data_IF_392442280946
#
_entry.id   IF_392442280946
#
_cell.length_a   1.000
_cell.length_b   1.000
_cell.length_c   1.000
_cell.angle_alpha   90.00
_cell.angle_beta   90.00
_cell.angle_gamma   90.00
#
_symmetry.space_group_name_H-M   'P 1'
#
loop_
_entity.id
_entity.type
_entity.pdbx_description
1 polymer ?
#
# COMPACT_ATOMS: atom_id res chain seq x y z
N UNK A 1 2.36 -6.96 -16.19
CA UNK A 1 2.68 -7.12 -14.71
C UNK A 1 4.18 -6.40 -14.87
N UNK A 2 5.02 -7.41 -15.34
CA UNK A 2 6.47 -7.04 -15.21
C UNK A 2 6.62 -5.86 -15.88
N UNK A 3 6.15 -5.82 -16.68
CA UNK A 3 6.55 -3.96 -18.09
C UNK A 3 6.38 -3.04 -16.71
N UNK A 4 4.87 -3.20 -16.09
CA UNK A 4 4.71 -1.90 -14.95
C UNK A 4 5.73 -1.78 -13.85
N UNK A 5 6.23 -2.92 -13.63
CA UNK A 5 7.07 -2.98 -12.47
C UNK A 5 8.04 -2.41 -12.88
N UNK A 6 8.73 -2.75 -14.01
CA UNK A 6 10.08 -2.35 -14.79
C UNK A 6 10.30 -0.78 -14.67
N UNK A 7 8.81 -0.04 -15.36
CA UNK A 7 8.54 1.15 -15.49
C UNK A 7 8.84 1.88 -13.87
N UNK A 8 8.39 1.13 -13.02
CA UNK A 8 8.18 1.94 -11.50
C UNK A 8 9.70 2.02 -11.02
N UNK A 9 10.57 0.87 -11.05
CA UNK A 9 11.66 0.67 -10.61
C UNK A 9 12.31 1.54 -11.34
N UNK A 10 12.55 2.01 -13.01
CA UNK A 10 13.34 2.83 -13.99
C UNK A 10 13.15 4.42 -13.58
N UNK A 11 11.32 4.67 -12.70
CA UNK A 11 11.54 6.44 -12.50
C UNK A 11 11.80 6.07 -10.99
N UNK A 12 11.81 5.34 -10.10
CA UNK A 12 12.13 5.10 -8.86
C UNK A 12 13.42 5.54 -8.41
N UNK A 13 14.57 4.56 -9.17
CA UNK A 13 15.24 5.36 -9.18
C UNK A 13 15.83 6.41 -9.76
N UNK A 14 15.57 6.68 -10.21
CA UNK A 14 15.70 8.24 -11.23
C UNK A 14 15.59 8.97 -8.97
N UNK A 15 14.25 9.08 -8.89
CA UNK A 15 13.84 9.97 -7.34
C UNK A 15 14.99 9.81 -6.41
N UNK A 16 15.28 7.87 -6.45
CA UNK A 16 16.61 7.87 -5.29
C UNK A 16 17.69 8.95 -5.77
N UNK A 17 18.19 8.53 -7.21
CA UNK A 17 19.39 9.77 -7.34
C UNK A 17 18.95 10.89 -6.63
N UNK A 18 18.17 11.64 -6.90
CA UNK A 18 17.44 13.01 -6.60
C UNK A 18 17.99 12.96 -4.76
N UNK A 19 18.05 12.04 -3.98
CA UNK A 19 18.23 11.74 -3.06
C UNK A 19 17.08 11.68 -1.93
N UNK A 20 15.77 11.46 -2.60
CA UNK A 20 14.23 10.85 -1.98
C UNK A 20 13.93 9.65 -2.12
N UNK A 21 12.87 8.93 -1.27
CA UNK A 21 12.12 7.87 -1.17
C UNK A 21 11.77 8.01 -1.93
N UNK A 22 10.86 6.98 -3.20
CA UNK A 22 9.89 7.21 -3.86
C UNK A 22 9.00 5.87 -3.50
N UNK A 23 7.75 6.45 -3.63
CA UNK A 23 6.51 5.24 -3.30
C UNK A 23 6.35 4.47 -5.03
N UNK A 24 6.55 3.37 -4.72
CA UNK A 24 5.93 2.52 -6.08
C UNK A 24 4.84 1.89 -5.83
N UNK A 25 3.91 2.18 -7.07
CA UNK A 25 2.59 2.03 -6.61
C UNK A 25 1.84 1.00 -8.01
N UNK A 26 2.53 -0.21 -8.35
CA UNK A 26 2.11 -1.11 -8.93
C UNK A 26 0.51 -1.64 -8.27
N UNK A 27 -0.59 -0.54 -8.69
CA UNK A 27 -1.79 -1.31 -7.85
C UNK A 27 -2.77 -2.49 -9.12
N UNK A 28 -3.11 -3.68 -8.21
CA UNK A 28 -3.82 -4.66 -9.07
C UNK A 28 -5.50 -4.33 -8.67
N UNK A 29 -6.18 -4.47 -9.88
CA UNK A 29 -7.10 -3.60 -9.65
C UNK A 29 -8.24 -4.97 -8.72
N UNK A 30 -9.12 -4.01 -7.91
CA UNK A 30 -9.63 -5.21 -7.03
C UNK A 30 -11.12 -5.78 -7.63
N UNK A 31 -11.16 -5.98 -8.80
CA UNK A 31 -11.91 -6.53 -9.46
C UNK A 31 -11.78 -7.48 -10.42
N UNK A 32 -9.84 -7.37 -10.46
CA UNK A 32 -9.48 -8.34 -11.86
C UNK A 32 -9.72 -9.68 -11.15
N UNK A 33 -10.12 -10.65 -12.43
CA UNK A 33 -10.83 -12.26 -12.72
C UNK A 33 -9.60 -12.82 -11.99
N UNK A 34 -8.92 -12.83 -12.16
CA UNK A 34 -7.41 -13.69 -11.00
C UNK A 34 -6.61 -12.89 -10.18
N UNK A 35 -7.25 -12.04 -9.64
CA UNK A 35 -6.63 -11.16 -8.99
C UNK A 35 -5.46 -11.83 -8.39
N UNK A 36 -5.43 -13.33 -7.42
CA UNK A 36 -4.38 -13.68 -6.75
C UNK A 36 -3.17 -13.80 -7.72
N UNK A 37 -3.53 -15.00 -9.36
CA UNK A 37 -2.64 -14.60 -9.89
C UNK A 37 -1.48 -13.75 -10.51
N UNK A 38 -2.16 -12.74 -10.39
CA UNK A 38 -2.14 -11.39 -10.41
C UNK A 38 -1.11 -10.84 -9.32
N UNK A 39 -1.30 -10.83 -8.41
CA UNK A 39 -0.51 -10.49 -7.13
C UNK A 39 0.76 -11.46 -7.30
N UNK A 40 0.78 -12.66 -7.15
CA UNK A 40 2.16 -13.41 -7.66
C UNK A 40 2.96 -13.32 -8.03
N UNK A 41 2.12 -13.01 -9.64
CA UNK A 41 2.99 -12.29 -10.82
C UNK A 41 3.63 -10.97 -10.55
N UNK A 42 2.92 -9.82 -9.49
CA UNK A 42 3.80 -8.63 -9.50
C UNK A 42 4.66 -8.69 -8.13
N UNK A 43 3.88 -9.82 -7.26
CA UNK A 43 5.56 -10.20 -6.37
C UNK A 43 6.96 -10.35 -6.66
N UNK A 44 6.56 -11.65 -7.74
CA UNK A 44 7.89 -11.96 -7.83
C UNK A 44 8.65 -10.51 -8.54
N UNK A 45 8.08 -10.12 -9.45
CA UNK A 45 8.17 -8.81 -10.11
C UNK A 45 8.93 -7.71 -9.33
N UNK A 46 8.95 -7.56 -8.11
CA UNK A 46 8.95 -6.50 -7.11
C UNK A 46 10.11 -7.08 -6.45
N UNK A 47 9.95 -8.33 -6.46
CA UNK A 47 10.84 -8.75 -5.95
C UNK A 47 12.35 -8.79 -6.25
N UNK A 48 12.20 -9.09 -8.00
CA UNK A 48 13.22 -9.25 -8.82
C UNK A 48 13.68 -7.53 -9.18
N UNK A 49 12.88 -6.66 -9.01
CA UNK A 49 13.19 -4.79 -8.87
C UNK A 49 13.94 -4.17 -7.73
N UNK A 50 13.44 -4.92 -6.51
CA UNK A 50 13.86 -4.49 -5.27
C UNK A 50 15.72 -4.99 -5.03
N UNK A 51 15.36 -6.59 -5.45
CA UNK A 51 17.43 -7.07 -5.68
C UNK A 51 17.93 -6.38 -6.61
N UNK A 52 17.75 -5.57 -8.06
CA UNK A 52 18.33 -4.93 -8.42
C UNK A 52 18.66 -3.56 -7.41
N UNK A 53 18.27 -2.98 -6.83
CA UNK A 53 18.72 -1.46 -6.37
C UNK A 53 20.27 -1.98 -5.76
N UNK A 54 20.61 -0.54 -5.55
CA UNK A 54 21.82 -0.59 -4.44
C UNK A 54 22.01 -0.67 -2.89
N UNK A 55 22.98 -1.07 -2.57
CA UNK A 55 22.65 -1.49 -0.72
C UNK A 55 22.21 -0.14 0.03
N UNK A 56 22.29 0.97 -0.27
CA UNK A 56 22.32 2.17 0.43
C UNK A 56 20.30 2.61 -0.45
N UNK A 57 19.88 2.23 -1.61
CA UNK A 57 18.68 3.16 -2.38
C UNK A 57 17.49 2.20 -1.59
N UNK A 58 16.88 3.62 -0.69
CA UNK A 58 15.22 3.05 -0.23
C UNK A 58 14.29 3.03 -1.08
N UNK A 59 13.14 2.34 -0.86
CA UNK A 59 12.10 2.62 -1.86
C UNK A 59 10.60 2.32 -0.87
N UNK A 60 9.54 2.61 -0.91
CA UNK A 60 8.28 2.46 -0.20
C UNK A 60 7.91 1.62 -1.31
N UNK A 61 6.72 0.66 -0.84
CA UNK A 61 5.68 0.10 -2.11
C UNK A 61 4.48 0.49 -1.38
N UNK A 62 3.32 0.43 -2.69
CA UNK A 62 1.81 1.03 -1.94
C UNK A 62 1.38 0.04 -2.94
N UNK A 63 0.26 -1.20 -2.55
CA UNK A 63 -0.20 -2.07 -3.07
C UNK A 63 -1.09 -2.27 -2.44
N UNK A 64 -2.16 -3.07 -3.71
CA UNK A 64 -3.53 -3.28 -3.37
C UNK A 64 -3.44 -4.17 -1.93
N UNK A 65 -4.59 -4.58 -1.11
CA UNK A 65 -4.67 -5.22 0.12
C UNK A 65 -4.73 -6.84 -1.39
N UNK A 66 -3.93 -7.70 -0.56
CA UNK A 66 -3.69 -8.95 -1.37
C UNK A 66 -4.82 -9.88 -1.15
N UNK A 67 -5.29 -10.94 -1.83
CA UNK A 67 -6.42 -11.96 -1.52
C UNK A 67 -5.41 -12.80 -0.80
N UNK A 68 -4.26 -12.99 -0.59
CA UNK A 68 -3.42 -14.36 0.74
C UNK A 68 -2.81 -13.26 1.72
N UNK A 69 -3.34 -13.62 2.81
CA UNK A 69 -2.74 -13.05 3.59
C UNK A 69 -1.37 -12.98 3.75
N UNK A 70 -0.61 -12.21 4.25
CA UNK A 70 0.52 -11.59 4.35
C UNK A 70 2.05 -12.07 3.29
N UNK A 71 0.92 -11.76 1.81
CA UNK A 71 1.41 -12.49 0.57
C UNK A 71 3.17 -11.21 0.64
N UNK A 72 2.94 -10.17 0.47
CA UNK A 72 4.07 -9.43 0.58
C UNK A 72 5.25 -9.52 1.94
N UNK A 73 5.08 -10.14 2.68
CA UNK A 73 6.16 -10.07 3.79
C UNK A 73 7.52 -10.53 3.27
N UNK A 74 7.86 -11.01 2.25
CA UNK A 74 9.43 -11.21 1.86
C UNK A 74 9.82 -9.29 1.11
N UNK A 75 9.10 -8.98 0.65
CA UNK A 75 8.91 -7.25 0.37
C UNK A 75 8.89 -6.38 1.78
N UNK A 76 8.14 -6.79 2.69
CA UNK A 76 8.37 -5.86 4.10
C UNK A 76 10.14 -6.06 5.11
N UNK A 77 10.13 -7.79 4.46
CA UNK A 77 11.37 -8.22 5.27
C UNK A 77 12.72 -7.47 3.90
N UNK A 78 12.83 -6.97 3.19
CA UNK A 78 13.03 -6.88 2.06
C UNK A 78 14.40 -5.54 3.01
N UNK A 79 15.92 -5.65 2.69
CA UNK A 79 16.69 -4.33 2.74
C UNK A 79 16.27 -2.70 2.35
N UNK A 80 15.98 -2.84 1.08
CA UNK A 80 15.60 -1.78 0.41
C UNK A 80 14.72 -1.31 0.73
N UNK A 81 13.74 -1.82 1.24
CA UNK A 81 12.18 -1.30 1.64
C UNK A 81 11.96 -1.12 2.95
N UNK A 82 12.00 0.38 2.63
CA UNK A 82 11.28 1.09 4.27
C UNK A 82 10.58 0.91 4.65
N UNK A 83 9.39 0.85 3.63
CA UNK A 83 8.12 0.48 4.49
C UNK A 83 6.92 0.00 3.29
N UNK A 84 6.01 -0.51 3.40
CA UNK A 84 5.04 -1.58 2.79
C UNK A 84 3.94 -0.67 2.81
N UNK A 85 3.18 0.01 2.26
CA UNK A 85 1.56 0.39 2.89
C UNK A 85 0.50 0.05 1.63
N UNK A 86 -0.64 -0.01 2.45
CA UNK A 86 -1.83 -0.48 1.40
C UNK A 86 -2.71 0.73 0.74
N UNK A 87 -2.99 0.35 -0.51
CA UNK A 87 -4.22 1.27 -1.08
C UNK A 87 -5.59 0.88 -0.58
N UNK A 88 -6.73 1.43 -0.49
CA UNK A 88 -7.80 0.93 -0.44
C UNK A 88 -8.67 0.32 -1.82
N UNK A 89 -8.48 0.99 -2.66
CA UNK A 89 -8.26 0.24 -4.38
C UNK A 89 -9.84 0.48 -4.71
N UNK A 90 -11.15 0.93 -3.67
CA UNK A 90 -12.15 0.53 -3.90
C UNK A 90 -13.04 -0.12 -2.63
N UNK A 91 -12.06 -0.43 -1.89
CA UNK A 91 -12.62 -1.47 -0.13
C UNK A 91 -13.64 -0.11 0.36
N UNK A 92 -14.63 -0.61 0.97
CA UNK A 92 -14.98 0.60 2.29
C UNK A 92 -13.88 0.36 3.22
N UNK A 93 -13.83 1.86 4.07
CA UNK A 93 -12.93 1.67 5.11
C UNK A 93 -12.81 0.58 6.23
N UNK A 94 -14.34 -0.20 6.33
CA UNK A 94 -14.56 -1.58 7.20
C UNK A 94 -13.68 -2.51 6.58
N UNK A 95 -13.69 -2.91 4.94
CA UNK A 95 -13.54 -4.36 4.29
C UNK A 95 -11.88 -3.84 4.60
N UNK A 96 -11.58 -2.80 3.94
CA UNK A 96 -10.05 -2.09 3.88
C UNK A 96 -9.26 -2.60 5.19
N UNK A 97 -9.49 -1.91 6.17
CA UNK A 97 -9.49 -1.99 7.90
C UNK A 97 -8.95 -3.54 7.68
N UNK A 98 -10.38 -4.31 7.80
CA UNK A 98 -10.12 -6.51 8.07
C UNK A 98 -9.41 -6.81 7.27
N UNK A 99 -9.05 -6.28 6.20
CA UNK A 99 -8.13 -6.91 5.06
C UNK A 99 -6.42 -6.36 5.91
N UNK A 100 -6.53 -5.51 6.23
CA UNK A 100 -5.08 -4.68 6.44
C UNK A 100 -4.58 -5.33 7.88
N UNK A 101 -5.65 -5.63 8.48
CA UNK A 101 -5.09 -6.41 10.02
C UNK A 101 -4.84 -7.43 9.73
N UNK A 102 -5.06 -8.37 9.06
CA UNK A 102 -4.32 -9.34 7.86
C UNK A 102 -2.99 -9.80 7.61
N UNK A 103 -2.32 -8.51 7.37
CA UNK A 103 -1.00 -8.50 6.65
C UNK A 103 -0.54 -7.57 7.44
N UNK A 104 0.68 -8.60 8.38
CA UNK A 104 1.44 -7.94 9.41
C UNK A 104 2.92 -6.95 8.81
N UNK A 105 2.73 -6.03 9.48
CA UNK A 105 3.64 -4.76 9.21
C UNK A 105 3.88 -3.74 7.94
N UNK A 106 2.34 -4.16 7.07
CA UNK A 106 1.59 -3.41 6.52
C UNK A 106 1.03 -2.33 6.78
N UNK A 107 0.89 -0.94 6.49
CA UNK A 107 0.52 0.47 7.05
C UNK A 107 -0.69 0.68 6.08
N UNK A 108 -2.13 1.44 6.39
CA UNK A 108 -2.78 1.95 5.52
C UNK A 108 -2.12 3.57 4.67
N UNK A 109 -2.25 3.03 3.55
CA UNK A 109 -1.97 4.73 2.96
C UNK A 109 -3.70 4.86 2.07
N UNK A 110 -4.73 5.19 2.57
CA UNK A 110 -5.61 5.28 2.12
C UNK A 110 -5.85 6.62 1.75
N UNK A 111 -6.92 7.04 0.65
CA UNK A 111 -7.06 8.45 0.33
C UNK A 111 -8.81 8.77 0.69
N UNK A 112 -9.37 8.13 -0.26
CA UNK A 112 -11.27 8.33 -0.17
C UNK A 112 -11.46 7.18 1.40
N UNK A 113 -10.99 6.28 1.45
CA UNK A 113 -11.52 5.80 2.72
C UNK A 113 -11.38 6.30 4.36
N UNK A 114 -10.21 7.12 4.15
CA UNK A 114 -9.93 7.97 5.36
C UNK A 114 -10.88 9.06 5.35
N UNK A 115 -11.71 9.70 4.36
CA UNK A 115 -12.28 10.63 4.39
C UNK A 115 -13.79 10.14 3.83
N UNK A 116 -14.25 8.92 4.32
CA UNK A 116 -15.34 8.14 4.12
C UNK A 116 -16.33 8.55 5.00
N UNK A 117 -17.18 9.27 4.86
CA UNK A 117 -18.61 9.66 5.83
C UNK A 117 -18.58 11.37 5.93
N UNK A 118 -17.06 11.61 5.78
CA UNK A 118 -16.80 12.90 5.81
C UNK A 118 -17.64 14.22 5.16
N UNK A 119 -18.69 15.26 5.39
CA UNK A 119 -19.50 16.11 4.51
C UNK A 119 -18.84 17.27 5.13
N UNK A 120 -19.04 18.59 4.03
CA UNK A 120 -19.40 19.96 3.88
C UNK A 120 -20.01 20.71 4.42
N UNK A 121 -20.99 19.85 5.15
CA UNK A 121 -22.22 20.12 6.15
C UNK A 121 -22.83 19.37 7.41
N UNK A 122 -21.50 19.28 7.80
CA UNK A 122 -21.20 18.28 9.21
C UNK A 122 -20.95 19.62 10.06
N UNK A 123 -21.03 19.84 11.54
CA UNK A 123 -20.74 21.18 12.59
C UNK A 123 -19.02 20.22 12.22
N UNK A 124 -18.42 21.46 12.94
CA UNK A 124 -16.98 20.91 13.21
C UNK A 124 -16.33 19.91 14.45
N UNK A 125 -17.48 19.65 15.24
CA UNK A 125 -17.52 18.93 15.98
C UNK A 125 -18.08 17.12 15.73
N UNK A 126 -18.95 16.97 14.79
CA UNK A 126 -19.10 16.12 14.27
C UNK A 126 -17.82 15.24 13.28
N UNK A 127 -17.53 16.21 12.46
CA UNK A 127 -16.82 16.59 10.87
C UNK A 127 -15.37 15.73 11.87
N UNK A 128 -14.94 16.67 13.27
CA UNK A 128 -13.81 16.03 13.99
C UNK A 128 -13.74 14.45 14.61
N UNK A 129 -14.96 14.53 15.26
CA UNK A 129 -15.23 12.92 15.45
C UNK A 129 -15.23 11.69 14.58
N UNK A 130 -15.94 11.94 13.66
CA UNK A 130 -15.44 11.09 12.40
C UNK A 130 -14.15 11.34 11.97
N UNK A 131 -13.53 12.17 12.19
CA UNK A 131 -11.96 11.84 10.97
C UNK A 131 -11.40 10.99 12.07
N UNK A 132 -11.38 11.31 13.73
CA UNK A 132 -10.68 10.91 14.43
C UNK A 132 -11.08 9.18 15.11
N UNK A 133 -12.62 8.90 15.22
CA UNK A 133 -12.93 7.69 14.57
C UNK A 133 -12.18 6.78 13.35
N UNK A 134 -11.86 7.79 12.11
CA UNK A 134 -11.51 6.88 11.30
C UNK A 134 -9.97 6.50 11.21
N UNK A 135 -9.55 7.85 11.71
CA UNK A 135 -8.30 7.59 12.36
C UNK A 135 -7.63 6.27 12.90
N UNK A 136 -8.76 5.92 14.35
CA UNK A 136 -8.16 5.65 15.24
C UNK A 136 -8.00 3.92 14.63
N UNK A 137 -9.38 3.52 13.75
CA UNK A 137 -9.59 2.17 12.95
C UNK A 137 -8.68 1.86 11.77
N UNK A 138 -8.13 3.07 11.05
CA UNK A 138 -7.21 2.78 10.44
C UNK A 138 -5.97 2.33 11.33
N UNK A 139 -5.49 3.06 12.47
CA UNK A 139 -4.44 2.96 13.02
C UNK A 139 -4.37 1.86 13.68
N UNK A 140 -5.05 0.87 14.19
CA UNK A 140 -5.70 -0.26 14.84
C UNK A 140 -5.39 -1.42 14.05
N UNK A 141 -6.00 -1.38 12.28
CA UNK A 141 -5.28 -2.52 11.58
C UNK A 141 -4.19 -2.12 11.04
N UNK A 142 -3.65 -0.70 10.92
CA UNK A 142 -1.82 -0.63 10.30
C UNK A 142 -1.00 -1.29 11.73
N UNK A 143 -1.34 -1.40 12.86
CA UNK A 143 -0.41 -1.85 14.44
C UNK A 143 -0.30 -2.97 14.14
N UNK A 144 -1.01 -4.21 13.09
CA UNK A 144 -0.72 -5.30 13.49
C UNK A 144 0.56 -6.11 12.88
#
# INVERSE_FOLDING_TARGET
IAAVVRQQFEIGREIVAAGLVPIIEPEVDIHCPDKAAAEDLLLAAILDGLNDLGGNDQVMLKLTLPETDNLYADCIAHANVAKVVALSGGYTREEANARLARNKGMVASFSRALAEGLSAHQTDDEFNAMLDGSIQAIFDASAT
#
